data_IF_574097855859
#
_entry.id   IF_574097855859
#
_cell.length_a   1.000
_cell.length_b   1.000
_cell.length_c   1.000
_cell.angle_alpha   90.00
_cell.angle_beta   90.00
_cell.angle_gamma   90.00
#
_symmetry.space_group_name_H-M   'P 1'
#
loop_
_entity.id
_entity.type
_entity.pdbx_description
1 polymer ?
#
# COMPACT_ATOMS: atom_id res chain seq x y z
N UNK A 1 -1.08 -9.49 -4.91
CA UNK A 1 -2.14 -8.85 -4.83
C UNK A 1 -1.98 -7.53 -5.93
N UNK A 2 -2.23 -6.76 -6.76
CA UNK A 2 -2.01 -6.25 -7.96
C UNK A 2 -2.40 -4.82 -7.36
N UNK A 3 -1.37 -4.00 -7.68
CA UNK A 3 -1.44 -2.49 -7.59
C UNK A 3 -2.73 -1.95 -7.52
N UNK A 4 -3.30 -2.17 -9.04
CA UNK A 4 -4.45 -1.54 -9.57
C UNK A 4 -5.67 -1.92 -8.44
N UNK A 5 -5.34 -3.06 -7.92
CA UNK A 5 -6.98 -3.66 -6.59
C UNK A 5 -6.56 -3.04 -5.52
N UNK A 6 -5.33 -2.46 -5.02
CA UNK A 6 -4.89 -1.67 -4.15
C UNK A 6 -5.96 -0.32 -4.31
N UNK A 7 -4.97 0.37 -6.05
CA UNK A 7 -5.70 1.34 -5.68
C UNK A 7 -7.47 1.49 -5.44
N UNK A 8 -8.03 0.78 -6.06
CA UNK A 8 -9.41 1.03 -6.50
C UNK A 8 -10.10 0.59 -4.73
N UNK A 9 -9.56 -0.13 -3.91
CA UNK A 9 -9.90 -0.20 -2.33
C UNK A 9 -9.86 0.94 -1.72
N UNK A 10 -8.51 1.41 -1.84
CA UNK A 10 -8.08 2.34 -0.85
C UNK A 10 -8.82 3.80 -1.78
N UNK A 11 -9.09 4.24 -2.68
CA UNK A 11 -9.84 5.24 -3.19
C UNK A 11 -11.54 5.28 -3.09
N UNK A 12 -11.76 4.07 -3.34
CA UNK A 12 -13.45 3.76 -2.70
C UNK A 12 -13.65 4.07 -1.03
N UNK A 13 -12.77 3.39 -0.18
CA UNK A 13 -12.54 4.39 0.99
C UNK A 13 -12.20 6.02 1.54
N UNK A 14 -12.39 6.95 -0.05
CA UNK A 14 -12.44 8.13 0.23
C UNK A 14 -10.42 8.35 0.87
N UNK A 15 -9.81 7.48 0.36
CA UNK A 15 -8.16 7.91 0.12
C UNK A 15 -7.78 8.33 -0.92
N UNK A 16 -7.01 8.91 -1.83
CA UNK A 16 -6.80 9.66 -3.01
C UNK A 16 -5.21 8.88 -2.96
N UNK A 17 -4.91 8.24 -4.07
CA UNK A 17 -3.63 8.15 -4.73
C UNK A 17 -2.86 9.29 -4.99
N UNK A 18 -2.02 9.61 -4.04
CA UNK A 18 -1.18 10.80 -4.77
C UNK A 18 0.48 11.02 -5.81
N UNK A 19 0.50 9.45 -5.33
CA UNK A 19 1.84 9.13 -6.52
C UNK A 19 1.59 7.41 -6.48
N UNK A 20 2.06 6.94 -7.91
CA UNK A 20 2.45 5.70 -8.14
C UNK A 20 4.04 5.33 -8.91
N UNK A 21 4.70 4.82 -8.30
CA UNK A 21 5.89 4.79 -9.07
C UNK A 21 6.60 3.41 -8.95
N UNK A 22 7.29 2.95 -9.81
CA UNK A 22 8.04 1.57 -9.69
C UNK A 22 9.23 1.36 -8.63
N UNK A 23 8.93 0.69 -8.00
CA UNK A 23 9.95 0.13 -6.93
C UNK A 23 11.52 0.22 -7.40
N UNK A 24 12.60 0.99 -6.27
CA UNK A 24 13.73 0.90 -6.87
C UNK A 24 14.34 -0.34 -7.97
N UNK A 25 14.16 -1.53 -7.32
CA UNK A 25 14.39 -2.42 -7.45
C UNK A 25 13.83 -3.19 -8.88
N UNK A 26 12.61 -2.31 -9.62
CA UNK A 26 12.02 -2.91 -10.51
C UNK A 26 11.14 -3.79 -10.75
N UNK A 27 10.99 -4.56 -9.12
CA UNK A 27 10.54 -5.79 -8.48
C UNK A 27 9.12 -5.64 -8.01
N UNK A 28 8.21 -4.70 -7.90
CA UNK A 28 6.81 -4.01 -7.67
C UNK A 28 7.10 -2.82 -7.78
N UNK A 29 5.98 -1.79 -7.05
CA UNK A 29 4.91 -0.42 -6.88
C UNK A 29 5.62 -0.28 -5.76
N UNK A 30 5.13 1.36 -5.58
CA UNK A 30 5.29 2.28 -4.56
C UNK A 30 3.67 3.22 -4.73
N UNK A 31 3.19 3.14 -3.79
CA UNK A 31 2.10 3.91 -3.89
C UNK A 31 1.89 4.80 -2.73
N UNK A 32 1.75 5.96 -3.19
CA UNK A 32 1.54 6.94 -2.47
C UNK A 32 -0.10 7.41 -2.15
N UNK A 33 -0.39 7.44 -1.25
CA UNK A 33 -1.79 8.03 -0.74
C UNK A 33 -1.96 9.10 0.15
N UNK A 34 -3.14 10.21 -0.02
CA UNK A 34 -3.78 11.57 0.63
C UNK A 34 -3.42 11.63 1.75
N UNK A 35 -3.84 10.36 2.78
CA UNK A 35 -3.87 10.03 3.83
C UNK A 35 -2.27 10.15 4.62
N UNK A 36 -1.42 10.19 4.01
CA UNK A 36 0.03 9.87 4.15
C UNK A 36 0.65 8.31 4.24
N UNK A 37 -0.22 7.50 3.99
CA UNK A 37 0.29 6.39 3.77
C UNK A 37 0.82 6.29 2.33
N UNK A 38 1.75 4.85 2.69
CA UNK A 38 2.21 4.43 1.42
C UNK A 38 2.69 2.90 1.17
N UNK A 39 2.01 2.09 0.35
CA UNK A 39 2.27 0.86 0.16
C UNK A 39 3.18 0.63 -0.81
N UNK A 40 3.74 -0.39 -0.58
CA UNK A 40 4.99 -1.10 -1.24
C UNK A 40 4.37 -2.58 -1.99
N UNK A 41 4.34 -2.77 -3.26
CA UNK A 41 3.30 -4.24 -3.57
C UNK A 41 4.77 -4.96 -4.36
N UNK A 42 4.96 -6.32 -3.83
CA UNK A 42 5.73 -7.16 -4.55
C UNK A 42 5.05 -7.59 -5.94
N UNK A 43 5.50 -7.82 -7.08
CA UNK A 43 4.84 -8.62 -8.22
C UNK A 43 5.13 -10.38 -7.62
N UNK A 44 5.49 -10.56 -6.62
CA UNK A 44 5.55 -11.51 -5.93
C UNK A 44 4.06 -11.86 -5.15
N UNK A 45 3.31 -10.35 -5.53
CA UNK A 45 1.70 -10.66 -4.99
C UNK A 45 2.17 -10.23 -3.41
N UNK A 46 2.94 -9.61 -2.72
CA UNK A 46 3.18 -9.24 -1.47
C UNK A 46 2.99 -8.10 -1.19
N UNK A 47 2.03 -7.34 -0.03
CA UNK A 47 2.05 -6.00 0.12
C UNK A 47 2.50 -5.28 1.48
N UNK A 48 2.78 -4.47 1.91
CA UNK A 48 3.13 -4.05 3.00
C UNK A 48 2.56 -2.22 3.27
N UNK A 49 2.00 -2.00 4.01
CA UNK A 49 1.52 -0.40 4.22
C UNK A 49 2.79 0.28 5.17
N UNK A 50 3.04 1.59 5.14
CA UNK A 50 4.02 2.15 5.93
C UNK A 50 3.01 3.79 5.78
N UNK A 51 4.00 4.41 7.11
CA UNK A 51 3.60 5.92 7.39
C UNK A 51 2.85 5.83 7.89
N UNK A 52 1.75 7.36 7.97
CA UNK A 52 1.26 7.97 9.06
C UNK A 52 -0.38 7.16 8.58
N UNK A 53 -0.88 7.25 7.40
CA UNK A 53 -2.23 6.31 7.32
C UNK A 53 -2.18 5.07 6.95
N UNK A 54 -0.71 4.33 7.26
CA UNK A 54 -0.61 2.76 7.07
C UNK A 54 -1.39 2.01 8.03
N UNK A 55 -2.12 2.40 8.92
CA UNK A 55 -3.51 1.57 9.54
C UNK A 55 -4.58 1.37 9.23
N UNK A 56 -4.77 2.45 8.66
CA UNK A 56 -6.41 2.56 7.88
C UNK A 56 -6.15 1.56 6.78
N UNK A 57 -5.22 1.99 5.83
CA UNK A 57 -4.96 1.33 4.77
C UNK A 57 -4.80 -0.27 4.96
N UNK A 58 -3.96 -0.45 5.93
CA UNK A 58 -3.77 -2.12 6.01
C UNK A 58 -4.95 -2.92 6.74
N UNK A 59 -6.02 -2.32 7.03
CA UNK A 59 -7.27 -2.54 7.22
C UNK A 59 -8.18 -2.57 6.39
N UNK A 60 -8.32 -1.80 5.12
CA UNK A 60 -8.98 -1.98 4.28
C UNK A 60 -8.21 -3.00 2.80
N UNK A 61 -7.16 -3.31 3.24
CA UNK A 61 -6.62 -4.54 2.32
C UNK A 61 -6.58 -5.48 3.45
N UNK A 62 -6.89 -5.94 4.55
CA UNK A 62 -7.07 -7.04 5.11
C UNK A 62 -5.48 -7.75 5.35
N UNK A 63 -4.43 -6.16 5.45
CA UNK A 63 -2.96 -7.04 5.24
C UNK A 63 -2.68 -7.38 6.67
N UNK A 64 -1.71 -8.52 6.93
CA UNK A 64 -1.61 -9.15 8.38
C UNK A 64 -0.62 -8.30 8.98
N UNK A 65 -0.52 -7.87 10.20
CA UNK A 65 -0.48 -6.64 10.77
C UNK A 65 2.00 -6.58 11.14
N UNK A 66 2.41 -5.83 10.43
CA UNK A 66 3.42 -5.92 10.43
C UNK A 66 4.56 -6.61 11.58
N UNK A 67 5.06 -7.43 11.37
CA UNK A 67 5.63 -8.27 12.66
C UNK A 67 6.49 -7.08 13.41
N UNK A 68 5.83 -7.03 14.72
CA UNK A 68 6.49 -6.30 15.94
C UNK A 68 8.04 -7.10 15.57
N UNK A 69 8.85 -5.98 15.12
CA UNK A 69 10.46 -6.39 15.41
C UNK A 69 10.63 -6.16 17.00
N UNK A 70 10.95 -6.93 17.51
CA UNK A 70 11.88 -6.72 19.18
C UNK A 70 12.79 -6.20 19.07
#
# INVERSE_FOLDING_TARGET
MDADRIVALVSAAGIELTDRRRSAKGDGWSLSFSNGATVEVGDDGSARAAGKGARAVARLLDLPPAPRGR
#
